data_IF_470149258112
#
_entry.id   IF_470149258112
#
_cell.length_a   1.000
_cell.length_b   1.000
_cell.length_c   1.000
_cell.angle_alpha   90.00
_cell.angle_beta   90.00
_cell.angle_gamma   90.00
#
_symmetry.space_group_name_H-M   'P 1'
#
loop_
_entity.id
_entity.type
_entity.pdbx_description
1 polymer ?
#
# COMPACT_ATOMS: atom_id res chain seq x y z
N UNK A 1 3.76 -21.76 17.00
CA UNK A 1 4.04 -20.38 16.74
C UNK A 1 5.13 -20.06 15.92
N UNK A 2 4.21 -19.50 14.80
CA UNK A 2 5.18 -18.88 13.15
C UNK A 2 5.10 -17.30 13.84
N UNK A 3 6.13 -16.82 14.37
CA UNK A 3 6.77 -15.86 14.82
C UNK A 3 6.80 -14.36 13.29
N UNK A 4 6.68 -15.43 12.54
CA UNK A 4 7.21 -14.93 11.24
C UNK A 4 6.55 -15.42 9.80
N UNK A 5 4.97 -14.77 9.47
CA UNK A 5 4.49 -15.16 8.23
C UNK A 5 5.11 -14.84 7.18
N UNK A 6 6.32 -15.24 6.65
CA UNK A 6 6.97 -14.19 5.42
C UNK A 6 5.99 -14.43 4.27
N UNK A 7 5.38 -12.96 4.31
CA UNK A 7 4.62 -12.95 3.83
C UNK A 7 5.28 -12.89 1.75
N UNK A 8 5.15 -13.60 1.47
CA UNK A 8 5.95 -13.79 0.07
C UNK A 8 5.49 -12.18 -0.40
N UNK A 9 6.89 -11.72 -1.37
CA UNK A 9 6.67 -10.31 -1.80
C UNK A 9 5.35 -10.26 -2.84
N UNK A 10 4.24 -9.92 -2.21
CA UNK A 10 3.39 -9.11 -3.02
C UNK A 10 3.61 -8.39 -3.93
N UNK A 11 3.32 -8.87 -5.05
CA UNK A 11 3.34 -7.89 -6.37
C UNK A 11 2.40 -6.52 -6.12
N UNK A 12 3.32 -5.32 -6.44
CA UNK A 12 2.30 -4.07 -5.82
C UNK A 12 2.20 -3.79 -7.49
N UNK A 13 1.57 -4.76 -7.72
CA UNK A 13 0.30 -4.77 -9.23
C UNK A 13 -0.72 -4.05 -8.96
N UNK A 14 -1.57 -2.82 -10.03
CA UNK A 14 -2.58 -2.26 -9.75
C UNK A 14 -2.58 -0.74 -8.71
N UNK A 15 -1.73 -0.41 -8.38
CA UNK A 15 -1.16 0.83 -8.07
C UNK A 15 -1.52 1.62 -8.97
N UNK A 16 -2.59 2.52 -8.49
CA UNK A 16 -2.59 3.61 -9.80
C UNK A 16 -2.22 5.21 -9.60
N UNK A 17 -1.00 5.44 -9.95
CA UNK A 17 -0.72 7.03 -9.85
C UNK A 17 -0.92 7.77 -11.22
N UNK A 18 -1.20 9.05 -10.91
CA UNK A 18 -1.44 10.28 -11.75
C UNK A 18 -0.33 11.30 -11.68
N UNK A 19 -0.08 11.59 -12.11
CA UNK A 19 1.15 12.59 -13.04
C UNK A 19 0.69 14.27 -13.35
N UNK A 20 0.61 15.44 -12.39
CA UNK A 20 0.57 16.83 -12.82
C UNK A 20 1.48 17.10 -13.54
N UNK A 21 1.37 18.28 -14.08
CA UNK A 21 2.40 19.18 -14.21
C UNK A 21 2.32 19.92 -12.84
N UNK A 22 3.76 20.62 -12.17
CA UNK A 22 4.13 21.10 -10.86
C UNK A 22 4.04 22.50 -11.44
N UNK A 23 4.10 22.88 -12.48
CA UNK A 23 4.69 24.45 -13.21
C UNK A 23 3.74 24.24 -14.48
N UNK A 24 3.81 25.56 -15.30
CA UNK A 24 3.73 25.70 -16.81
C UNK A 24 4.50 24.70 -17.51
N UNK A 25 4.60 24.17 -18.37
CA UNK A 25 4.81 23.35 -19.07
C UNK A 25 5.02 23.57 -20.92
N UNK A 26 6.23 23.60 -21.47
CA UNK A 26 6.02 24.02 -22.46
C UNK A 26 6.57 22.80 -23.89
N UNK A 27 6.39 23.01 -25.01
CA UNK A 27 6.20 21.99 -25.93
C UNK A 27 7.47 21.34 -26.09
N UNK A 28 7.80 20.27 -26.42
CA UNK A 28 9.31 19.85 -26.13
C UNK A 28 9.70 20.08 -27.12
N UNK A 29 9.70 20.49 -28.60
CA UNK A 29 10.00 20.74 -29.67
C UNK A 29 10.29 22.46 -29.61
N UNK A 30 10.29 23.18 -28.81
CA UNK A 30 10.11 24.57 -28.64
C UNK A 30 9.57 25.41 -29.49
N UNK A 31 8.81 24.95 -30.46
CA UNK A 31 8.17 25.45 -31.30
C UNK A 31 7.08 27.11 -30.45
N UNK A 32 6.86 27.83 -31.85
CA UNK A 32 6.46 29.40 -31.09
C UNK A 32 4.80 28.97 -32.29
N UNK A 33 4.27 29.91 -31.27
CA UNK A 33 2.92 30.30 -31.95
C UNK A 33 3.55 31.52 -32.98
N UNK A 34 2.00 32.14 -33.45
CA UNK A 34 2.09 33.25 -34.68
C UNK A 34 2.95 34.14 -33.97
N UNK A 35 2.80 34.65 -32.64
CA UNK A 35 3.17 35.88 -32.08
C UNK A 35 4.84 35.47 -31.76
N UNK A 36 5.67 34.73 -31.88
CA UNK A 36 6.67 34.56 -30.98
C UNK A 36 6.84 33.81 -29.72
N UNK A 37 5.65 33.43 -29.28
CA UNK A 37 5.24 32.37 -27.94
C UNK A 37 5.73 31.31 -27.79
N UNK A 38 5.95 30.63 -26.97
CA UNK A 38 6.15 29.21 -26.36
C UNK A 38 5.21 29.06 -26.38
N UNK A 39 4.68 27.61 -26.76
CA UNK A 39 3.53 26.81 -27.08
C UNK A 39 3.30 26.25 -25.57
N UNK A 40 2.44 26.61 -24.57
CA UNK A 40 1.56 25.95 -23.65
C UNK A 40 1.49 24.40 -24.09
N UNK A 41 1.89 23.24 -23.34
CA UNK A 41 1.24 22.32 -23.50
C UNK A 41 0.65 21.84 -22.02
N UNK A 42 1.01 21.80 -21.01
CA UNK A 42 0.24 21.59 -19.95
C UNK A 42 0.43 22.93 -18.87
N UNK A 43 -0.71 23.05 -18.30
CA UNK A 43 -0.91 24.65 -17.37
C UNK A 43 -0.31 24.01 -15.92
N UNK A 44 -0.19 24.62 -15.06
CA UNK A 44 0.42 24.07 -14.18
C UNK A 44 -0.95 23.83 -13.43
N UNK A 45 -0.62 22.03 -12.21
CA UNK A 45 -2.21 21.95 -11.64
C UNK A 45 -2.15 20.94 -12.92
N UNK A 46 -2.40 20.31 -14.14
CA UNK A 46 -2.91 20.12 -15.03
C UNK A 46 -2.66 18.63 -14.98
N UNK A 47 -3.73 17.56 -14.97
CA UNK A 47 -3.25 16.17 -15.09
C UNK A 47 -2.46 15.80 -16.63
N UNK A 48 -1.40 15.26 -16.36
CA UNK A 48 -0.77 14.69 -17.62
C UNK A 48 -0.75 13.18 -17.93
N UNK A 49 -1.19 12.62 -17.11
CA UNK A 49 -1.63 11.18 -17.27
C UNK A 49 -1.60 10.20 -16.17
N UNK A 50 -2.18 9.28 -16.07
CA UNK A 50 -2.61 7.70 -15.53
C UNK A 50 -1.81 7.32 -15.48
N UNK A 51 -1.39 6.07 -14.96
CA UNK A 51 -0.36 4.97 -15.29
C UNK A 51 -1.06 3.51 -14.12
N UNK A 52 -0.65 2.42 -13.99
CA UNK A 52 -0.87 1.52 -12.84
C UNK A 52 0.24 0.51 -13.47
N UNK A 53 0.44 0.11 -12.14
CA UNK A 53 1.46 -0.78 -11.89
C UNK A 53 1.62 -1.86 -12.35
N UNK A 54 2.37 -2.45 -13.29
CA UNK A 54 2.24 -3.96 -13.44
C UNK A 54 2.43 -5.03 -12.41
N UNK A 55 2.42 -6.44 -12.71
CA UNK A 55 3.25 -7.38 -11.89
C UNK A 55 4.32 -7.17 -11.30
N UNK A 56 5.16 -6.29 -11.99
CA UNK A 56 6.78 -6.36 -11.05
C UNK A 56 6.39 -4.84 -10.34
N UNK A 57 5.34 -4.05 -10.18
CA UNK A 57 5.48 -2.95 -9.27
C UNK A 57 5.84 -1.50 -9.87
N UNK A 58 5.47 -1.93 -11.37
CA UNK A 58 6.29 -0.50 -12.47
C UNK A 58 5.28 -0.36 -13.27
N UNK A 59 5.54 1.32 -13.14
CA UNK A 59 4.75 1.90 -14.31
C UNK A 59 5.37 3.14 -14.78
N UNK A 60 5.19 3.58 -16.19
CA UNK A 60 5.78 4.45 -16.96
C UNK A 60 5.14 5.41 -17.39
N UNK A 61 5.20 6.36 -17.73
CA UNK A 61 5.07 7.75 -18.48
C UNK A 61 6.39 8.12 -19.58
N UNK A 62 6.11 8.11 -21.06
CA UNK A 62 7.17 7.97 -21.82
C UNK A 62 6.61 9.40 -22.32
N UNK A 63 7.53 10.44 -23.64
CA UNK A 63 7.31 11.72 -24.66
C UNK A 63 6.76 12.39 -23.10
N UNK A 64 7.81 12.86 -22.26
CA UNK A 64 7.19 14.12 -21.47
C UNK A 64 8.22 15.53 -22.07
N UNK A 65 7.58 16.18 -22.41
CA UNK A 65 8.43 17.64 -22.06
C UNK A 65 9.47 17.93 -21.12
N UNK A 66 10.46 18.69 -21.59
CA UNK A 66 11.02 18.88 -20.25
C UNK A 66 10.09 19.98 -19.27
N UNK A 67 10.41 19.85 -18.02
CA UNK A 67 9.42 20.68 -16.70
C UNK A 67 9.69 19.89 -15.49
N UNK A 68 8.87 20.18 -14.44
CA UNK A 68 8.95 19.69 -12.87
C UNK A 68 7.58 18.99 -13.01
N UNK A 69 7.35 18.05 -12.74
CA UNK A 69 6.01 17.13 -12.53
C UNK A 69 5.60 16.36 -11.06
N UNK A 70 4.85 16.45 -10.72
CA UNK A 70 4.45 16.05 -9.29
C UNK A 70 3.48 14.61 -9.48
N UNK A 71 3.82 13.42 -8.81
CA UNK A 71 2.96 12.28 -9.20
C UNK A 71 2.76 11.71 -7.49
N UNK A 72 1.28 11.70 -7.98
CA UNK A 72 0.65 11.04 -6.73
C UNK A 72 0.34 9.94 -6.88
N UNK A 73 0.10 8.88 -5.45
CA UNK A 73 -0.94 7.93 -5.61
C UNK A 73 -2.18 8.08 -5.37
N UNK A 74 -3.36 7.47 -6.58
CA UNK A 74 -4.81 7.84 -6.33
C UNK A 74 -5.30 6.24 -5.85
N UNK A 75 -4.44 5.24 -6.15
CA UNK A 75 -5.23 3.61 -5.55
C UNK A 75 -4.06 3.17 -5.10
N UNK A 76 -4.10 2.20 -4.24
CA UNK A 76 -2.89 1.57 -3.59
C UNK A 76 -3.30 -0.14 -4.49
N UNK A 77 -2.20 -0.90 -4.65
CA UNK A 77 -2.54 -1.93 -3.94
C UNK A 77 -3.26 -2.59 -3.26
N UNK A 78 -4.25 -3.76 -3.50
CA UNK A 78 -4.95 -4.71 -2.98
C UNK A 78 -4.98 -4.87 -1.72
N UNK A 79 -4.49 -4.90 -0.41
CA UNK A 79 -4.15 -4.74 0.73
C UNK A 79 -3.29 -3.82 1.24
N UNK A 80 -2.81 -2.85 1.00
CA UNK A 80 -2.32 -2.12 1.28
C UNK A 80 -2.69 -0.85 1.23
N UNK A 81 -1.90 -0.14 2.15
CA UNK A 81 -2.64 1.60 2.75
C UNK A 81 -1.88 2.33 1.67
N UNK A 82 -3.04 3.17 1.30
CA UNK A 82 -2.68 4.65 0.07
C UNK A 82 -1.70 5.15 0.91
N UNK A 83 -0.61 5.22 -0.09
CA UNK A 83 0.55 6.54 0.37
C UNK A 83 0.45 7.94 -0.30
N UNK A 84 -0.55 8.75 0.51
CA UNK A 84 -0.92 10.06 -0.06
C UNK A 84 0.27 11.03 0.12
N UNK A 85 1.51 10.59 0.00
CA UNK A 85 2.86 11.85 -0.21
C UNK A 85 3.03 11.82 -1.43
N UNK A 86 2.97 12.87 -2.27
CA UNK A 86 3.40 13.44 -3.71
C UNK A 86 4.71 13.21 -3.55
N UNK A 87 5.62 12.66 -4.53
CA UNK A 87 6.86 13.04 -5.41
C UNK A 87 6.82 13.94 -6.22
N UNK A 88 7.81 14.70 -6.31
CA UNK A 88 8.32 15.85 -7.53
C UNK A 88 9.28 15.02 -8.11
N UNK A 89 9.53 15.46 -9.93
CA UNK A 89 10.22 14.63 -10.39
C UNK A 89 10.42 16.02 -11.12
N UNK A 90 12.00 16.04 -11.73
CA UNK A 90 12.54 17.54 -12.92
C UNK A 90 13.36 16.90 -13.81
N UNK A 91 12.30 17.28 -14.75
CA UNK A 91 13.29 16.55 -16.47
C UNK A 91 13.80 18.41 -16.82
N UNK A 92 15.20 18.13 -16.63
CA UNK A 92 16.44 19.44 -17.35
C UNK A 92 16.63 18.72 -18.38
N UNK A 93 17.04 19.77 -19.33
CA UNK A 93 18.26 19.77 -20.63
C UNK A 93 19.52 19.27 -19.93
N UNK A 94 20.10 17.78 -20.62
CA UNK A 94 21.41 17.60 -19.87
C UNK A 94 22.49 18.19 -21.05
N UNK A 95 22.40 17.23 -21.45
CA UNK A 95 23.49 17.16 -23.05
C UNK A 95 22.96 17.25 -24.04
N UNK A 96 24.06 17.79 -25.78
CA UNK A 96 23.35 17.00 -26.84
C UNK A 96 23.45 15.39 -27.77
N UNK A 97 24.38 14.86 -26.43
CA UNK A 97 24.62 13.37 -26.53
C UNK A 97 23.42 13.03 -25.88
N UNK A 98 22.77 12.92 -24.76
CA UNK A 98 21.87 12.01 -23.93
C UNK A 98 20.66 12.43 -25.18
N UNK A 99 20.09 11.20 -25.60
CA UNK A 99 18.59 11.16 -26.38
C UNK A 99 17.44 11.17 -25.28
N UNK A 100 17.71 10.59 -24.35
CA UNK A 100 16.52 10.21 -23.03
C UNK A 100 17.29 10.94 -22.00
N UNK A 101 16.22 11.31 -21.46
CA UNK A 101 16.64 11.49 -19.95
C UNK A 101 15.14 11.00 -19.09
N UNK A 102 15.59 9.85 -18.19
CA UNK A 102 14.72 9.30 -17.60
C UNK A 102 14.79 9.86 -15.90
N UNK A 103 14.14 9.80 -15.18
CA UNK A 103 13.61 10.11 -13.62
C UNK A 103 12.94 8.87 -13.59
N UNK A 104 13.29 8.21 -12.31
CA UNK A 104 12.65 7.42 -11.28
C UNK A 104 11.94 7.89 -9.72
N UNK A 105 10.43 7.60 -9.25
CA UNK A 105 9.90 8.42 -8.37
C UNK A 105 9.32 6.62 -7.58
N UNK A 106 10.16 6.47 -6.66
CA UNK A 106 9.77 5.06 -5.73
C UNK A 106 8.90 5.61 -4.80
N UNK A 107 7.87 4.67 -4.59
CA UNK A 107 6.52 5.10 -3.21
C UNK A 107 6.71 3.40 -2.51
N UNK A 108 6.41 3.62 -1.35
CA UNK A 108 6.20 2.52 -0.97
C UNK A 108 5.14 2.79 -0.05
N UNK A 109 4.39 1.37 -0.05
CA UNK A 109 3.07 1.19 1.03
C UNK A 109 3.10 0.33 1.89
N UNK A 110 2.83 0.41 3.37
CA UNK A 110 2.55 -0.04 4.14
C UNK A 110 1.24 -1.02 3.97
N UNK A 111 1.80 -2.36 4.63
CA UNK A 111 0.33 -3.25 4.46
C UNK A 111 -0.53 -3.36 5.08
N UNK A 112 -2.09 -3.66 4.81
CA UNK A 112 -3.06 -3.50 5.85
C UNK A 112 -2.84 -4.41 7.08
N UNK A 113 -2.57 -4.04 8.29
CA UNK A 113 -2.66 -4.92 9.37
C UNK A 113 -4.06 -5.01 10.20
N UNK A 114 -4.46 -6.40 10.30
CA UNK A 114 -5.52 -6.63 11.29
C UNK A 114 -5.32 -6.83 12.69
N UNK A 115 -5.68 -6.00 13.67
CA UNK A 115 -5.95 -6.18 15.13
C UNK A 115 -7.35 -7.16 15.31
N UNK A 116 -6.64 -8.03 16.47
CA UNK A 116 -7.72 -8.94 16.63
C UNK A 116 -8.01 -8.58 18.41
N UNK A 117 -9.06 -8.58 18.88
CA UNK A 117 -9.01 -8.67 20.02
C UNK A 117 -10.39 -9.48 20.81
N UNK A 118 -10.07 -9.71 21.90
CA UNK A 118 -11.54 -10.75 22.45
C UNK A 118 -11.63 -10.01 24.02
N UNK A 119 -12.97 -9.78 24.60
CA UNK A 119 -12.94 -9.69 26.18
C UNK A 119 -14.10 -10.16 26.33
N UNK A 120 -13.66 -11.16 27.80
CA UNK A 120 -13.62 -11.68 29.06
C UNK A 120 -14.87 -11.27 29.93
N UNK A 121 -15.89 -11.73 29.84
CA UNK A 121 -16.74 -11.39 30.57
C UNK A 121 -17.54 -12.70 31.51
N UNK A 122 -17.74 -12.14 32.84
CA UNK A 122 -18.86 -13.09 33.81
C UNK A 122 -20.22 -12.93 33.23
N UNK A 123 -20.85 -14.38 33.04
CA UNK A 123 -22.28 -14.34 32.39
C UNK A 123 -23.20 -13.91 32.97
N UNK A 124 -23.09 -14.03 34.32
CA UNK A 124 -23.91 -13.47 35.24
C UNK A 124 -24.28 -12.18 35.57
N UNK A 125 -23.13 -11.64 35.81
CA UNK A 125 -22.66 -9.84 36.54
C UNK A 125 -22.20 -9.44 35.39
N UNK A 126 -21.86 -9.74 34.57
CA UNK A 126 -21.17 -8.82 33.28
C UNK A 126 -20.14 -8.05 33.61
N UNK A 127 -19.28 -8.61 34.79
CA UNK A 127 -17.71 -8.31 35.35
C UNK A 127 -17.05 -8.71 34.45
N UNK A 128 -16.28 -7.65 33.91
CA UNK A 128 -14.85 -8.24 32.97
C UNK A 128 -13.60 -9.25 34.43
N UNK A 129 -13.71 -9.98 32.99
CA UNK A 129 -12.79 -11.42 34.06
C UNK A 129 -11.15 -11.25 33.61
N UNK A 130 -10.31 -11.29 34.76
CA UNK A 130 -8.27 -11.27 34.04
C UNK A 130 -8.46 -12.41 33.78
N UNK A 131 -7.07 -13.23 33.12
CA UNK A 131 -6.18 -14.12 33.10
C UNK A 131 -6.96 -14.97 32.16
N UNK A 132 -8.01 -15.09 31.52
CA UNK A 132 -8.56 -16.10 30.86
C UNK A 132 -7.70 -16.40 29.65
N UNK A 133 -6.84 -17.27 29.43
CA UNK A 133 -6.32 -17.62 27.77
C UNK A 133 -7.03 -17.66 26.87
N UNK A 134 -6.49 -17.84 25.78
CA UNK A 134 -7.69 -17.40 24.09
C UNK A 134 -6.48 -17.57 23.20
N UNK A 135 -6.77 -18.74 22.35
CA UNK A 135 -5.96 -19.02 21.02
C UNK A 135 -6.89 -18.66 19.79
N UNK A 136 -5.90 -17.86 18.92
CA UNK A 136 -6.51 -17.42 17.68
C UNK A 136 -6.00 -18.62 16.77
N UNK A 137 -6.89 -18.91 15.89
CA UNK A 137 -7.04 -20.27 14.78
C UNK A 137 -7.15 -19.71 13.43
N UNK A 138 -6.59 -20.48 12.34
CA UNK A 138 -7.40 -20.23 10.99
C UNK A 138 -8.40 -21.57 10.77
N UNK A 139 -9.45 -21.02 10.26
CA UNK A 139 -10.88 -21.23 10.36
C UNK A 139 -10.82 -21.91 9.06
N UNK A 140 -10.17 -21.77 8.22
CA UNK A 140 -10.07 -22.44 6.53
C UNK A 140 -8.47 -22.08 5.82
N UNK A 141 -7.95 -22.37 5.07
CA UNK A 141 -6.99 -22.90 4.80
C UNK A 141 -6.55 -21.29 3.98
N UNK A 142 -5.27 -20.21 4.73
CA UNK A 142 -5.06 -18.86 3.97
C UNK A 142 -4.16 -18.93 2.69
N UNK A 143 -4.75 -18.02 1.69
CA UNK A 143 -3.78 -18.57 0.53
C UNK A 143 -3.01 -17.09 0.45
N UNK A 144 -1.39 -17.49 0.04
CA UNK A 144 -1.12 -16.05 -0.59
C UNK A 144 -0.81 -16.70 -1.98
N UNK A 145 -1.29 -16.13 -2.89
CA UNK A 145 -1.07 -15.91 -4.55
C UNK A 145 -1.29 -17.37 -4.93
N UNK A 146 -2.23 -18.10 -4.44
CA UNK A 146 -2.55 -19.25 -4.81
C UNK A 146 -1.71 -20.32 -3.83
N UNK A 147 -0.53 -20.16 -3.11
CA UNK A 147 -0.13 -20.60 -2.00
C UNK A 147 -1.00 -20.62 -1.00
N UNK A 148 -0.81 -22.08 -0.01
CA UNK A 148 -1.28 -22.18 0.91
C UNK A 148 -0.26 -21.67 2.33
N UNK A 149 -0.23 -20.67 2.78
CA UNK A 149 0.69 -20.26 3.80
C UNK A 149 0.63 -20.46 5.30
N UNK A 150 -1.23 -20.56 5.35
CA UNK A 150 -1.43 -21.53 6.40
C UNK A 150 -2.35 -22.43 6.79
N UNK A 151 -2.89 -23.72 7.48
CA UNK A 151 -3.39 -24.30 7.48
C UNK A 151 -4.76 -24.54 7.75
N UNK A 152 -6.05 -24.70 7.60
CA UNK A 152 -6.83 -24.99 8.66
C UNK A 152 -6.42 -25.61 10.49
N UNK A 153 -7.13 -24.78 11.29
CA UNK A 153 -6.36 -25.07 12.67
C UNK A 153 -5.17 -25.29 13.27
N UNK A 154 -4.88 -24.22 12.51
CA UNK A 154 -3.54 -23.85 12.65
C UNK A 154 -3.22 -22.63 13.73
N UNK A 155 -3.27 -22.69 15.38
CA UNK A 155 -2.76 -21.90 15.90
C UNK A 155 -1.82 -20.99 15.90
N UNK A 156 -2.33 -19.48 15.42
CA UNK A 156 -1.24 -18.07 14.69
C UNK A 156 -0.81 -17.20 16.38
N UNK A 157 -1.21 -17.50 17.41
CA UNK A 157 -1.59 -16.91 18.51
C UNK A 157 -2.29 -16.88 20.04
N UNK A 158 -1.68 -16.51 20.90
CA UNK A 158 -2.71 -16.95 22.36
C UNK A 158 -2.00 -15.15 22.81
N UNK A 159 -3.64 -14.97 23.64
CA UNK A 159 -3.63 -13.93 24.18
C UNK A 159 -4.09 -14.43 26.05
N UNK A 160 -4.01 -13.20 26.76
CA UNK A 160 -4.55 -13.40 28.27
C UNK A 160 -4.97 -12.24 28.49
N UNK A 161 -6.63 -12.00 29.01
CA UNK A 161 -7.29 -10.97 29.16
C UNK A 161 -6.52 -10.47 30.50
N UNK A 162 -6.22 -9.02 30.30
CA UNK A 162 -6.21 -7.97 31.25
C UNK A 162 -7.33 -7.56 32.33
N UNK A 163 -6.90 -6.75 33.25
CA UNK A 163 -7.37 -6.24 34.30
C UNK A 163 -9.16 -5.84 33.80
N UNK A 164 -9.16 -4.84 32.49
CA UNK A 164 -9.94 -4.19 31.25
C UNK A 164 -10.88 -5.98 30.95
N UNK A 165 -10.30 -6.84 30.73
CA UNK A 165 -10.96 -8.03 30.83
C UNK A 165 -10.69 -8.52 29.33
N UNK A 166 -9.90 -7.58 28.50
CA UNK A 166 -9.40 -7.68 27.25
C UNK A 166 -8.28 -8.52 27.05
N UNK A 167 -8.25 -9.10 26.16
CA UNK A 167 -7.26 -9.82 25.39
C UNK A 167 -6.81 -9.42 24.03
N UNK A 168 -5.49 -9.37 23.87
CA UNK A 168 -4.98 -8.79 22.72
C UNK A 168 -4.14 -9.40 21.98
N UNK A 169 -4.58 -9.93 20.54
CA UNK A 169 -3.84 -11.12 19.73
C UNK A 169 -2.55 -10.09 18.94
N UNK A 170 -1.61 -10.05 19.98
CA UNK A 170 -0.06 -9.45 19.39
C UNK A 170 0.47 -10.55 17.69
N UNK A 171 -0.13 -10.50 16.81
CA UNK A 171 0.14 -11.37 15.52
C UNK A 171 -0.49 -10.32 14.54
N UNK A 172 0.94 -10.40 13.65
CA UNK A 172 0.81 -10.01 12.12
C UNK A 172 -0.25 -10.85 10.71
N UNK A 173 -1.61 -10.84 11.39
CA UNK A 173 -2.37 -11.85 10.21
C UNK A 173 -2.39 -11.45 8.98
N UNK A 174 -2.35 -12.80 8.28
CA UNK A 174 -2.58 -12.47 6.57
C UNK A 174 -4.48 -12.02 6.66
N UNK A 175 -4.96 -11.53 5.64
CA UNK A 175 -6.39 -11.66 5.33
C UNK A 175 -6.97 -13.10 5.32
N UNK A 176 -7.96 -13.52 6.07
CA UNK A 176 -8.59 -14.52 6.25
C UNK A 176 -9.76 -14.78 7.31
N UNK A 177 -9.86 -15.94 7.13
CA UNK A 177 -11.14 -16.45 8.34
C UNK A 177 -10.82 -16.69 9.35
N UNK A 178 -10.90 -16.22 10.69
CA UNK A 178 -10.29 -16.85 12.15
C UNK A 178 -11.35 -17.31 12.70
N UNK A 179 -10.63 -18.23 13.90
CA UNK A 179 -11.69 -18.47 15.39
C UNK A 179 -10.68 -18.03 16.38
N UNK A 180 -11.76 -17.84 17.39
CA UNK A 180 -10.77 -17.87 19.04
C UNK A 180 -11.36 -18.99 19.82
N UNK A 181 -10.75 -19.43 20.53
CA UNK A 181 -11.28 -20.63 21.69
C UNK A 181 -10.37 -20.16 22.83
N UNK A 182 -11.41 -20.16 23.64
CA UNK A 182 -10.76 -19.93 25.09
C UNK A 182 -9.88 -21.41 25.73
N UNK A 183 -8.97 -21.18 26.40
CA UNK A 183 -7.78 -22.53 26.46
C UNK A 183 -8.10 -22.60 27.82
N UNK A 184 -8.43 -21.58 28.41
CA UNK A 184 -8.24 -21.47 30.13
C UNK A 184 -8.74 -20.28 30.75
N UNK A 185 -9.40 -20.38 32.05
CA UNK A 185 -10.62 -19.34 33.05
C UNK A 185 -9.67 -18.79 33.86
#
# INVERSE_FOLDING_TARGET
YKDDFTYQKETLEGAVFEMYAAEDIYTADFQKDDNGNRILEYASGELVGTVTTDKDGKAQITDLPLGTYKIVEKTAPEGFVLNEEAQTVTFEYKDQKTPVIEQTATFENDRQKVEVSVVKQDAETETVVAGAEFGIYAKEDILTHEEVIVKTDTLLGKAVSGEDGRAVFDVDLPFGTYYIKELAA
#
